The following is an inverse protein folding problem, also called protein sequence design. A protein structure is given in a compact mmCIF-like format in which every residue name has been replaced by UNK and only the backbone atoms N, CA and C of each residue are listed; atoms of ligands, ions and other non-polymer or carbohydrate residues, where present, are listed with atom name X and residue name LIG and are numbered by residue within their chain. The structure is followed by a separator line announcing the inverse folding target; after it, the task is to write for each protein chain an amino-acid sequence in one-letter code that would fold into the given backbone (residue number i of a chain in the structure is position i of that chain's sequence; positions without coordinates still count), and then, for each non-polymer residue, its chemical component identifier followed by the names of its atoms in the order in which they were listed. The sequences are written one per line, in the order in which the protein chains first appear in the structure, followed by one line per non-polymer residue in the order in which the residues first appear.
data_IF_368931408060
#
_entry.id   IF_368931408060
#
_cell.length_a   1.000
_cell.length_b   1.000
_cell.length_c   1.000
_cell.angle_alpha   90.00
_cell.angle_beta   90.00
_cell.angle_gamma   90.00
#
_symmetry.space_group_name_H-M   'P 1'
#
loop_
_entity.id
_entity.type
_entity.pdbx_description
1 polymer ?
#
# COMPACT_ATOMS: atom_id res chain seq x y z
N UNK A 1 3.37 5.20 -1.23
CA UNK A 1 4.84 5.72 -1.26
C UNK A 1 5.47 4.89 -1.90
N UNK A 2 4.60 3.70 -2.43
CA UNK A 2 5.34 2.82 -3.34
C UNK A 2 5.58 3.46 -4.83
N UNK A 3 4.11 3.94 -5.18
CA UNK A 3 4.02 4.13 -6.32
C UNK A 3 4.83 5.58 -6.41
N UNK A 4 4.74 6.29 -5.74
CA UNK A 4 5.55 7.83 -5.66
C UNK A 4 6.66 7.44 -6.18
N UNK A 5 7.55 6.69 -4.81
CA UNK A 5 8.73 6.17 -4.62
C UNK A 5 9.91 5.42 -5.62
N UNK A 6 8.99 4.48 -5.93
CA UNK A 6 9.45 3.15 -7.53
C UNK A 6 9.08 3.63 -8.31
N UNK A 7 7.82 3.61 -8.63
CA UNK A 7 7.07 4.55 -10.26
C UNK A 7 7.17 5.27 -10.61
N UNK A 8 7.77 6.17 -10.25
CA UNK A 8 7.72 7.68 -10.30
C UNK A 8 6.21 8.22 -10.90
N UNK A 9 5.11 7.66 -10.19
CA UNK A 9 3.72 8.60 -10.30
C UNK A 9 3.76 9.59 -9.44
N UNK A 10 3.23 10.36 -10.30
CA UNK A 10 2.65 11.84 -9.49
C UNK A 10 1.75 11.96 -8.76
N UNK A 11 1.51 12.26 -7.82
CA UNK A 11 0.61 12.09 -6.83
C UNK A 11 -0.90 11.65 -6.84
N UNK A 12 -1.69 12.42 -8.34
CA UNK A 12 -2.55 12.54 -8.74
C UNK A 12 -2.96 11.19 -9.50
N UNK A 13 -1.94 10.64 -10.24
CA UNK A 13 -1.91 9.26 -11.05
C UNK A 13 -2.19 8.10 -9.89
N UNK A 14 -1.14 8.40 -9.02
CA UNK A 14 -0.77 7.37 -7.20
C UNK A 14 -2.76 7.15 -7.11
N UNK A 15 -3.07 8.72 -7.06
CA UNK A 15 -4.84 8.86 -6.57
C UNK A 15 -5.37 8.06 -7.35
N UNK A 16 -5.51 8.56 -8.35
CA UNK A 16 -6.74 7.30 -9.29
C UNK A 16 -6.43 6.31 -9.30
N UNK A 17 -4.89 5.46 -9.11
CA UNK A 17 -5.04 4.10 -9.37
C UNK A 17 -5.51 3.25 -7.94
N UNK A 18 -5.53 4.38 -6.63
CA UNK A 18 -5.83 3.55 -5.28
C UNK A 18 -7.66 4.34 -5.68
N UNK A 19 -8.78 4.82 -6.75
CA UNK A 19 -9.93 4.87 -6.53
C UNK A 19 -10.48 3.59 -6.67
N UNK A 20 -10.46 2.41 -7.60
CA UNK A 20 -11.07 1.22 -7.57
C UNK A 20 -11.22 0.64 -5.42
N UNK A 21 -10.42 0.89 -4.82
CA UNK A 21 -10.08 0.63 -3.78
C UNK A 21 -11.37 1.20 -2.77
N UNK A 22 -11.85 2.66 -3.37
CA UNK A 22 -12.58 3.28 -2.27
C UNK A 22 -14.62 2.52 -2.62
N UNK A 23 -14.26 2.74 -4.45
CA UNK A 23 -15.39 2.21 -5.14
C UNK A 23 -15.82 0.59 -4.63
N UNK A 24 -14.91 -0.20 -4.56
CA UNK A 24 -14.66 -1.76 -3.66
C UNK A 24 -15.50 -1.50 -2.16
N UNK A 25 -14.86 -0.80 -1.20
CA UNK A 25 -15.53 -0.78 -0.25
C UNK A 25 -16.79 -0.08 0.21
N UNK A 26 -17.10 1.00 -0.72
CA UNK A 26 -18.23 1.61 -0.73
C UNK A 26 -19.47 1.02 -0.80
N UNK A 27 -18.89 0.02 -2.16
CA UNK A 27 -20.01 -0.99 -2.73
C UNK A 27 -20.49 -2.37 -1.44
N UNK A 28 -19.17 -2.96 -1.14
CA UNK A 28 -19.45 -3.70 0.24
C UNK A 28 -20.21 -3.51 1.53
N UNK A 29 -19.77 -1.61 1.63
CA UNK A 29 -20.75 -1.65 2.31
C UNK A 29 -22.33 -1.71 2.42
N UNK A 30 -22.73 -1.31 1.19
CA UNK A 30 -23.81 -1.36 0.60
C UNK A 30 -24.61 -2.53 0.79
N UNK A 31 -23.53 -3.60 0.18
CA UNK A 31 -24.17 -4.84 0.13
C UNK A 31 -24.77 -5.57 1.49
N UNK A 32 -23.36 -5.16 2.76
CA UNK A 32 -23.12 -5.55 4.32
C UNK A 32 -24.65 -5.05 4.45
N UNK A 33 -24.47 -3.92 4.51
CA UNK A 33 -25.78 -3.09 5.21
C UNK A 33 -27.05 -3.47 4.29
N UNK A 34 -27.57 -4.08 3.49
CA UNK A 34 -28.76 -4.64 3.01
C UNK A 34 -29.01 -5.99 3.41
N UNK A 35 -27.69 -6.74 3.40
CA UNK A 35 -27.84 -8.03 4.17
C UNK A 35 -27.40 -8.72 5.03
N UNK A 36 -27.07 -7.40 5.89
CA UNK A 36 -26.66 -7.96 7.17
C UNK A 36 -27.80 -8.68 8.29
N UNK A 37 -28.97 -8.14 8.05
CA UNK A 37 -30.00 -8.94 8.64
C UNK A 37 -30.66 -10.05 8.24
N UNK A 38 -30.57 -10.74 6.96
CA UNK A 38 -30.37 -11.60 6.13
C UNK A 38 -29.33 -13.15 6.40
N UNK A 39 -28.08 -12.39 6.75
CA UNK A 39 -27.35 -13.23 6.63
C UNK A 39 -26.01 -13.19 7.60
N UNK A 40 -25.57 -14.34 8.40
CA UNK A 40 -24.82 -14.30 9.53
C UNK A 40 -23.55 -13.42 9.17
N UNK A 41 -23.60 -12.55 10.22
CA UNK A 41 -22.16 -10.99 10.04
C UNK A 41 -20.94 -12.16 9.89
N UNK A 42 -20.81 -13.27 10.67
CA UNK A 42 -19.46 -13.85 10.39
C UNK A 42 -19.03 -14.51 9.44
N UNK A 43 -19.73 -14.50 8.67
CA UNK A 43 -19.75 -15.26 7.33
C UNK A 43 -19.18 -13.89 6.47
N UNK A 44 -19.62 -12.68 6.45
CA UNK A 44 -19.11 -11.48 5.80
C UNK A 44 -17.76 -10.91 6.41
N UNK A 45 -17.44 -11.44 7.49
CA UNK A 45 -16.32 -11.11 8.05
C UNK A 45 -15.31 -12.87 7.21
N UNK A 46 -15.51 -13.46 7.27
CA UNK A 46 -14.84 -14.62 6.71
C UNK A 46 -14.59 -14.47 5.33
N UNK A 47 -15.61 -13.87 4.36
CA UNK A 47 -15.08 -13.87 3.11
C UNK A 47 -14.54 -11.98 2.89
N UNK A 48 -15.14 -11.35 3.95
CA UNK A 48 -13.91 -10.20 3.55
C UNK A 48 -12.41 -10.30 3.71
N UNK A 49 -12.30 -11.28 4.94
CA UNK A 49 -10.91 -11.87 5.26
C UNK A 49 -9.85 -12.28 4.12
N UNK A 50 -10.76 -13.26 3.62
CA UNK A 50 -10.46 -13.83 2.41
C UNK A 50 -10.22 -13.39 1.36
N UNK A 51 -10.87 -12.51 1.06
CA UNK A 51 -10.90 -11.01 -0.19
C UNK A 51 -9.43 -10.17 -0.59
N UNK A 52 -9.24 -10.12 1.36
CA UNK A 52 -8.30 -8.71 1.84
C UNK A 52 -6.79 -10.07 1.50
N UNK A 53 -6.73 -11.43 2.00
CA UNK A 53 -6.02 -11.95 2.06
C UNK A 53 -5.75 -12.97 0.15
N UNK A 54 -6.34 -12.85 -0.23
CA UNK A 54 -6.03 -12.82 -1.94
C UNK A 54 -6.16 -11.94 -2.80
N UNK A 55 -6.62 -10.78 -2.14
CA UNK A 55 -5.60 -9.27 -2.82
C UNK A 55 -4.19 -9.46 -2.63
N UNK A 56 -3.48 -9.62 -1.21
CA UNK A 56 -2.56 -9.13 -0.70
C UNK A 56 -1.01 -10.40 -1.68
N UNK A 57 -1.96 -11.46 -2.02
CA UNK A 57 -1.10 -12.48 -2.13
C UNK A 57 -0.73 -11.73 -4.00
N UNK A 58 -1.84 -12.01 -4.63
CA UNK A 58 -1.73 -11.03 -5.89
C UNK A 58 -0.79 -10.14 -6.14
N UNK A 59 -1.07 -8.62 -4.85
CA UNK A 59 -0.41 -7.89 -5.24
C UNK A 59 1.37 -8.50 -4.91
N UNK A 60 1.63 -9.36 -3.77
CA UNK A 60 3.01 -9.99 -3.60
C UNK A 60 3.76 -10.47 -4.86
N UNK A 61 2.72 -11.43 -6.07
CA UNK A 61 3.74 -12.28 -7.22
C UNK A 61 3.70 -10.35 -8.58
N UNK A 62 3.28 -9.42 -8.01
CA UNK A 62 3.35 -8.23 -9.33
C UNK A 62 4.59 -7.92 -9.43
N UNK A 63 5.12 -7.53 -10.72
CA UNK A 63 6.18 -7.65 -11.08
C UNK A 63 6.54 -5.61 -11.29
N UNK A 64 7.72 -4.85 -10.98
CA UNK A 64 7.74 -3.43 -11.05
C UNK A 64 7.16 -2.98 -12.67
N UNK A 65 7.30 -3.83 -14.24
CA UNK A 65 6.28 -3.73 -15.22
C UNK A 65 5.13 -4.12 -15.28
N UNK A 66 4.04 -3.41 -14.31
CA UNK A 66 3.11 -3.72 -14.89
C UNK A 66 1.93 -2.91 -15.13
N UNK A 67 1.32 -2.95 -15.93
CA UNK A 67 -0.23 -1.77 -16.08
C UNK A 67 -0.99 -1.48 -15.35
N UNK A 68 -1.14 -0.36 -15.64
CA UNK A 68 -2.32 0.41 -13.97
C UNK A 68 -3.81 -0.58 -13.82
N UNK A 69 -4.58 -1.54 -14.59
CA UNK A 69 -5.11 -2.40 -14.98
C UNK A 69 -4.67 -3.50 -13.56
N UNK A 70 -3.54 -3.58 -13.29
CA UNK A 70 -3.23 -5.21 -12.65
C UNK A 70 -3.11 -4.63 -11.28
N UNK A 71 -2.98 -3.24 -11.00
CA UNK A 71 -3.30 -2.59 -9.60
C UNK A 71 -4.38 -2.31 -9.35
N UNK A 72 -5.29 -2.39 -10.31
CA UNK A 72 -6.91 -1.57 -9.96
C UNK A 72 -7.38 -2.82 -9.66
N UNK A 73 -7.58 -3.89 -10.20
CA UNK A 73 -7.95 -4.55 -9.84
C UNK A 73 -8.55 -5.46 -8.49
N UNK A 74 -6.47 -6.12 -8.58
CA UNK A 74 -6.79 -6.42 -6.75
C UNK A 74 -7.14 -5.25 -5.70
N UNK A 75 -6.64 -3.92 -5.84
CA UNK A 75 -7.16 -2.76 -4.84
C UNK A 75 -8.48 -2.82 -5.05
N UNK A 76 -9.58 -2.62 -5.98
CA UNK A 76 -11.15 -3.07 -6.17
C UNK A 76 -11.14 -4.41 -5.37
N UNK A 77 -11.00 -5.57 -5.19
CA UNK A 77 -11.46 -6.26 -4.00
C UNK A 77 -10.75 -6.60 -2.90
N UNK A 78 -9.73 -5.85 -2.57
CA UNK A 78 -9.16 -5.42 -1.24
C UNK A 78 -10.01 -4.17 -0.47
N UNK A 79 -10.53 -3.23 -1.64
CA UNK A 79 -11.68 -2.55 -1.47
C UNK A 79 -12.85 -3.28 -0.64
N UNK A 80 -13.31 -4.03 -1.38
CA UNK A 80 -14.21 -4.78 -1.11
C UNK A 80 -13.84 -5.75 0.27
N UNK A 81 -13.28 -6.23 0.43
CA UNK A 81 -12.68 -7.61 1.42
C UNK A 81 -12.87 -6.41 2.94
N UNK A 82 -12.02 -4.90 2.65
CA UNK A 82 -12.43 -4.55 3.86
C UNK A 82 -13.77 -3.71 4.27
N UNK A 83 -14.55 -3.78 3.41
CA UNK A 83 -16.11 -3.20 3.84
C UNK A 83 -16.84 -4.09 4.02
N UNK A 84 -16.79 -5.57 4.18
CA UNK A 84 -17.05 -6.25 4.28
C UNK A 84 -17.22 -6.96 5.34
N UNK A 85 -16.04 -6.33 5.68
CA UNK A 85 -15.03 -7.03 7.12
C UNK A 85 -15.87 -6.17 8.38
N UNK A 86 -15.39 -4.66 8.11
CA UNK A 86 -15.11 -3.76 9.05
C UNK A 86 -16.75 -3.37 9.83
N UNK A 87 -17.78 -3.87 9.23
CA UNK A 87 -19.19 -3.19 9.60
C UNK A 87 -19.80 -4.11 10.24
N UNK A 88 -19.23 -5.69 9.56
CA UNK A 88 -19.97 -6.52 10.76
C UNK A 88 -19.07 -7.26 11.96
N UNK A 89 -17.59 -6.98 12.25
CA UNK A 89 -16.70 -6.77 13.13
C UNK A 89 -17.12 -5.94 14.01
N UNK A 90 -17.46 -4.77 13.67
CA UNK A 90 -17.72 -3.55 14.79
C UNK A 90 -19.27 -4.38 15.23
N UNK A 91 -20.61 -4.64 14.33
CA UNK A 91 -21.71 -4.85 15.22
C UNK A 91 -21.61 -6.23 15.92
N UNK A 92 -20.47 -7.62 15.75
CA UNK A 92 -20.05 -8.44 16.68
C UNK A 92 -19.92 -8.03 17.95
N UNK A 93 -18.93 -6.71 17.90
CA UNK A 93 -18.47 -6.48 19.23
C UNK A 93 -19.14 -5.65 20.07
N UNK A 94 -20.59 -5.42 19.47
CA UNK A 94 -21.57 -4.92 20.64
C UNK A 94 -22.69 -5.19 20.72
N UNK A 95 -22.73 -6.63 20.17
CA UNK A 95 -24.10 -7.24 19.50
C UNK A 95 -24.68 -8.03 21.52
N UNK A 96 -23.48 -8.14 21.99
CA UNK A 96 -23.86 -8.67 23.65
C UNK A 96 -24.06 -7.58 24.62
N UNK A 97 -24.19 -6.19 24.33
CA UNK A 97 -24.26 -5.09 24.92
C UNK A 97 -25.54 -4.57 25.20
N UNK A 98 -26.25 -3.96 25.98
CA UNK A 98 -26.99 -3.29 26.84
C UNK A 98 -27.03 -2.07 25.55
N UNK A 99 -27.80 -1.12 25.17
CA UNK A 99 -27.75 -0.06 24.60
C UNK A 99 -27.27 1.08 25.26
N UNK A 100 -26.91 1.20 26.72
CA UNK A 100 -26.93 2.36 27.59
C UNK A 100 -25.04 2.28 27.66
N UNK A 101 -24.63 0.78 27.20
CA UNK A 101 -23.06 0.50 27.23
C UNK A 101 -22.38 0.92 26.41
N UNK A 102 -23.85 0.99 24.77
CA UNK A 102 -22.37 0.96 23.45
C UNK A 102 -21.79 2.10 22.84
N UNK A 103 -21.76 3.30 23.73
CA UNK A 103 -21.01 4.63 23.51
C UNK A 103 -19.66 4.57 24.31
N UNK A 104 -19.58 3.79 25.09
CA UNK A 104 -18.59 3.42 26.12
C UNK A 104 -17.34 2.02 25.55
N UNK A 105 -18.18 1.10 25.19
CA UNK A 105 -17.86 0.33 24.18
C UNK A 105 -17.43 0.75 22.60
N UNK A 106 -17.96 1.26 22.10
CA UNK A 106 -17.34 1.99 20.83
C UNK A 106 -16.47 2.92 20.93
N UNK A 107 -16.16 3.48 22.24
CA UNK A 107 -15.08 4.47 22.95
C UNK A 107 -13.37 3.45 22.71
N UNK A 108 -13.99 2.48 23.81
CA UNK A 108 -13.12 1.46 23.94
C UNK A 108 -12.40 0.95 22.72
N UNK A 109 -12.95 0.26 21.84
CA UNK A 109 -13.21 -0.31 20.37
C UNK A 109 -12.15 0.44 19.59
N UNK A 110 -12.60 2.09 19.40
CA UNK A 110 -11.84 2.63 18.51
C UNK A 110 -10.58 3.18 19.15
N UNK A 111 -10.33 2.95 20.63
CA UNK A 111 -8.62 2.88 21.56
C UNK A 111 -7.83 2.20 21.56
N UNK A 112 -8.72 0.55 20.95
CA UNK A 112 -7.81 -0.52 20.66
C UNK A 112 -7.41 -0.72 19.39
N UNK A 113 -8.48 -0.55 18.11
CA UNK A 113 -8.44 0.16 16.76
C UNK A 113 -7.16 0.78 16.84
N UNK A 114 -7.05 2.06 17.28
CA UNK A 114 -5.98 3.18 17.28
C UNK A 114 -4.41 2.31 17.90
N UNK A 115 -4.47 1.46 18.53
CA UNK A 115 -3.33 0.94 19.50
C UNK A 115 -2.84 -0.32 18.64
N UNK A 116 -3.81 -0.73 18.27
CA UNK A 116 -3.51 -2.08 17.24
C UNK A 116 -2.85 -1.59 15.99
N UNK A 117 -3.47 -0.26 15.81
CA UNK A 117 -2.64 0.15 14.16
C UNK A 117 -1.86 0.80 14.39
N UNK A 118 -1.40 1.42 15.29
CA UNK A 118 -0.13 2.08 15.11
C UNK A 118 1.24 0.87 16.03
N UNK A 119 1.05 -0.06 16.39
CA UNK A 119 1.89 -1.12 16.53
C UNK A 119 1.83 -1.77 15.19
N UNK A 120 0.73 -2.16 14.44
CA UNK A 120 0.89 -2.99 13.23
C UNK A 120 2.00 -1.53 11.92
N UNK A 121 1.81 -0.83 12.16
CA UNK A 121 2.35 0.29 11.34
C UNK A 121 3.64 0.22 11.48
N UNK A 122 3.51 0.54 12.84
CA UNK A 122 5.58 0.47 13.21
C UNK A 122 6.44 -0.91 13.22
N UNK A 123 5.81 -1.94 13.25
CA UNK A 123 6.23 -3.39 13.05
C UNK A 123 6.34 -3.53 11.74
N UNK A 124 5.48 -3.31 10.84
CA UNK A 124 5.81 -3.10 9.43
C UNK A 124 6.63 -2.12 8.88
N UNK A 125 7.11 -0.90 9.32
CA UNK A 125 7.88 0.02 9.16
C UNK A 125 9.11 -0.44 9.78
N UNK A 126 9.45 -1.18 10.84
CA UNK A 126 10.54 -1.63 11.13
C UNK A 126 11.05 -2.57 10.50
N UNK A 127 10.41 -3.89 9.88
CA UNK A 127 10.59 -4.77 8.95
C UNK A 127 10.89 -4.32 7.75
N UNK A 128 10.49 -3.42 7.27
CA UNK A 128 10.74 -2.97 5.62
C UNK A 128 12.35 -2.38 5.82
N UNK A 129 12.45 -1.55 6.99
CA UNK A 129 13.74 -0.89 7.17
C UNK A 129 14.94 -1.95 7.09
N UNK A 130 14.59 -2.74 8.14
CA UNK A 130 15.54 -3.76 8.23
C UNK A 130 15.63 -4.76 7.10
N UNK A 131 14.98 -5.32 6.23
CA UNK A 131 14.66 -5.73 4.72
C UNK A 131 15.84 -4.70 4.01
N UNK A 132 15.55 -3.75 3.76
CA UNK A 132 16.23 -2.62 3.27
C UNK A 132 17.77 -2.16 3.52
N UNK A 133 17.90 -2.79 4.90
CA UNK A 133 19.68 -2.52 5.20
C UNK A 133 20.33 -3.64 4.74
N UNK A 134 19.45 -4.59 5.32
CA UNK A 134 20.20 -6.08 4.78
C UNK A 134 20.29 -6.19 3.32
N UNK A 135 19.46 -5.76 2.49
CA UNK A 135 19.78 -5.78 0.90
C UNK A 135 20.25 -4.73 0.45
N UNK A 136 20.78 -3.37 1.37
CA UNK A 136 21.85 -2.54 0.82
C UNK A 136 22.99 -3.50 1.34
N UNK A 137 23.21 -3.76 2.66
CA UNK A 137 24.37 -4.61 3.21
C UNK A 137 25.20 -5.91 2.09
N UNK A 138 24.33 -6.56 1.60
CA UNK A 138 24.49 -7.75 0.82
C UNK A 138 24.73 -7.33 -0.67
N UNK A 139 24.37 -5.40 -1.46
CA UNK A 139 24.08 -5.42 -2.49
C UNK A 139 25.70 -4.57 -2.50
N UNK A 140 26.28 -4.28 -1.21
CA UNK A 140 27.70 -3.38 -0.69
C UNK A 140 28.91 -4.33 -1.04
N UNK A 141 28.39 -5.44 -0.15
CA UNK A 141 29.24 -6.39 -0.43
C UNK A 141 30.08 -7.57 -2.07
N UNK A 142 28.72 -7.05 -3.05
CA UNK A 142 28.96 -6.84 -4.10
C UNK A 142 29.71 -6.08 -4.66
N UNK A 143 29.77 -4.84 -4.44
CA UNK A 143 30.35 -3.56 -4.82
C UNK A 143 32.00 -3.83 -4.85
N UNK A 144 32.32 -4.80 -5.48
CA UNK A 144 34.28 -4.75 -5.56
C UNK A 144 34.54 -4.55 -7.10
N UNK A 145 35.51 -3.77 -6.95
CA UNK A 145 36.05 -2.73 -8.13
C UNK A 145 36.12 -4.09 -9.21
N UNK A 146 36.70 -5.40 -8.49
CA UNK A 146 36.67 -6.73 -9.56
C UNK A 146 35.51 -7.01 -10.21
N UNK A 147 34.49 -6.96 -9.36
CA UNK A 147 33.40 -6.71 -10.43
C UNK A 147 32.67 -6.34 -11.69
N UNK A 148 33.14 -6.98 -13.08
CA UNK A 148 32.67 -6.82 -14.14
C UNK A 148 31.35 -5.81 -14.34
N UNK A 149 30.52 -6.06 -13.83
CA UNK A 149 28.75 -5.99 -13.85
C UNK A 149 28.44 -4.18 -12.81
N UNK A 150 29.41 -4.36 -11.78
CA UNK A 150 29.55 -3.20 -11.28
C UNK A 150 30.22 -2.03 -11.81
N UNK A 151 31.42 -2.16 -12.53
CA UNK A 151 31.94 -1.56 -13.00
C UNK A 151 30.68 -0.88 -14.32
N UNK A 152 30.44 -1.70 -15.28
CA UNK A 152 29.92 -1.62 -16.17
C UNK A 152 28.47 -0.32 -15.93
N UNK A 153 27.68 -0.40 -14.44
CA UNK A 153 26.74 0.15 -14.20
C UNK A 153 27.07 1.46 -13.74
N UNK A 154 28.06 1.63 -12.95
CA UNK A 154 28.81 2.93 -12.23
C UNK A 154 29.21 3.36 -13.76
N UNK A 155 30.03 3.20 -14.89
CA UNK A 155 30.37 3.92 -16.05
C UNK A 155 28.91 4.37 -16.61
N UNK A 156 27.87 3.28 -16.62
CA UNK A 156 26.53 3.46 -17.58
C UNK A 156 25.52 5.07 -16.30
N UNK A 157 25.23 4.82 -14.95
CA UNK A 157 25.22 5.59 -14.48
C UNK A 157 26.14 7.28 -14.39
N UNK A 158 27.44 6.64 -14.38
CA UNK A 158 28.11 8.20 -14.43
C UNK A 158 27.93 8.99 -16.21
N UNK A 159 27.29 7.98 -17.13
CA UNK A 159 27.65 8.83 -18.52
C UNK A 159 26.02 9.30 -18.41
N UNK A 160 24.82 8.55 -17.66
CA UNK A 160 23.65 9.29 -17.35
C UNK A 160 23.47 10.46 -16.85
N UNK A 161 24.30 10.71 -16.01
CA UNK A 161 24.83 11.97 -14.70
C UNK A 161 25.18 13.09 -15.53
N UNK A 162 26.34 12.75 -16.12
CA UNK A 162 26.73 13.65 -17.06
C UNK A 162 26.24 14.26 -18.15
N UNK A 163 25.69 13.45 -18.87
CA UNK A 163 24.46 14.02 -19.79
C UNK A 163 23.47 15.07 -19.51
N UNK A 164 23.23 14.58 -17.52
CA UNK A 164 21.73 15.50 -17.21
C UNK A 164 22.50 16.54 -16.59
N UNK A 165 23.85 16.69 -16.54
CA UNK A 165 24.44 17.57 -15.88
C UNK A 165 24.95 18.60 -16.70
N UNK A 166 25.40 18.30 -18.13
CA UNK A 166 25.56 18.86 -19.21
C UNK A 166 24.53 19.64 -19.67
N UNK A 167 23.56 19.04 -19.61
CA UNK A 167 21.94 19.66 -20.47
C UNK A 167 21.28 20.58 -19.62
N UNK A 168 21.73 20.16 -18.24
CA UNK A 168 21.24 21.36 -16.94
C UNK A 168 21.69 22.73 -17.27
N UNK A 169 23.09 22.51 -17.10
CA UNK A 169 24.04 23.44 -16.92
C UNK A 169 24.00 24.31 -18.65
N UNK A 170 24.30 23.84 -19.04
CA UNK A 170 23.80 24.64 -20.89
C UNK A 170 22.59 25.51 -20.77
N UNK A 171 21.29 24.85 -19.93
CA UNK A 171 20.06 25.12 -19.63
C UNK A 171 20.18 26.40 -18.47
N UNK A 172 21.07 26.60 -17.73
CA UNK A 172 21.59 27.42 -16.85
C UNK A 172 22.01 28.75 -17.43
N UNK A 173 23.41 28.13 -18.22
CA UNK A 173 23.97 29.22 -19.09
C UNK A 173 23.53 30.07 -20.11
N UNK A 174 22.04 29.35 -20.65
CA UNK A 174 21.24 29.46 -21.41
C UNK A 174 20.86 31.28 -20.92
N UNK A 175 20.29 31.47 -19.75
CA UNK A 175 19.17 32.16 -19.08
C UNK A 175 20.08 33.38 -18.62
N UNK A 176 21.52 32.99 -18.29
CA UNK A 176 22.30 33.73 -17.54
C UNK A 176 22.51 34.87 -18.91
N UNK A 177 22.76 34.54 -20.28
CA UNK A 177 22.81 35.62 -21.16
C UNK A 177 21.73 36.07 -21.88
N UNK A 178 20.81 36.55 -21.08
CA UNK A 178 19.27 37.13 -21.82
C UNK A 178 19.66 38.51 -20.39
#
# INVERSE_FOLDING_TARGET
QFLQSMMGYTAFLSGATMMPRGFGSMLSMLITGTLSNKIDNRLFVMLGLALIGGSSLVFGSLNLQISNMNIAIPNFFMGMGMGLSMIPIMNLSVDTLKNEQMTNATGIQNLLKNIGSAIGTSLVATMLTRFAQVHQYMLVGKMSELNPVFIERVQTTAGALSAYTEHSVAQYLSLIHI
#
